data_IF_855864749365
#
_entry.id   IF_855864749365
#
_cell.length_a   1.000
_cell.length_b   1.000
_cell.length_c   1.000
_cell.angle_alpha   90.00
_cell.angle_beta   90.00
_cell.angle_gamma   90.00
#
_symmetry.space_group_name_H-M   'P 1'
#
loop_
_entity.id
_entity.type
_entity.pdbx_description
1 polymer ?
#
# COMPACT_ATOMS: atom_id res chain seq x y z
N UNK A 1 -14.16 -52.74 -30.73
CA UNK A 1 -14.65 -51.94 -29.75
C UNK A 1 -13.41 -51.45 -28.89
N UNK A 2 -12.76 -50.46 -29.80
CA UNK A 2 -11.28 -50.54 -28.67
C UNK A 2 -11.45 -48.48 -28.74
N UNK A 3 -11.06 -48.37 -27.56
CA UNK A 3 -10.40 -46.71 -26.82
C UNK A 3 -10.06 -45.62 -27.85
N UNK A 4 -9.88 -44.82 -27.46
CA UNK A 4 -9.75 -43.70 -26.47
C UNK A 4 -10.26 -42.49 -26.66
N UNK A 5 -10.48 -41.76 -25.23
CA UNK A 5 -11.02 -40.69 -25.28
C UNK A 5 -9.94 -39.62 -24.47
N UNK A 6 -9.43 -38.98 -24.76
CA UNK A 6 -8.47 -37.86 -23.81
C UNK A 6 -8.93 -37.53 -23.20
N UNK A 7 -8.80 -37.37 -21.52
CA UNK A 7 -8.91 -36.25 -20.93
C UNK A 7 -8.07 -34.97 -21.07
N UNK A 8 -8.93 -34.07 -21.68
CA UNK A 8 -8.47 -32.43 -21.22
C UNK A 8 -9.13 -32.38 -19.77
N UNK A 9 -7.10 -32.23 -18.92
CA UNK A 9 -7.13 -31.33 -17.33
C UNK A 9 -6.95 -29.88 -18.01
N UNK A 10 -8.25 -28.84 -17.50
CA UNK A 10 -8.39 -27.83 -17.52
C UNK A 10 -6.50 -27.16 -17.20
N UNK A 11 -5.92 -26.72 -17.70
CA UNK A 11 -5.21 -25.74 -17.36
C UNK A 11 -5.00 -25.66 -15.71
N UNK A 12 -4.33 -25.18 -15.20
CA UNK A 12 -4.83 -24.41 -13.76
C UNK A 12 -4.47 -23.16 -13.94
N UNK A 13 -6.18 -22.27 -13.53
CA UNK A 13 -5.84 -20.94 -13.51
C UNK A 13 -4.83 -20.89 -12.50
N UNK A 14 -3.70 -20.36 -12.93
CA UNK A 14 -3.16 -19.44 -12.14
C UNK A 14 -3.74 -18.46 -11.50
N UNK A 15 -3.34 -18.25 -10.42
CA UNK A 15 -3.98 -16.81 -9.93
C UNK A 15 -4.09 -15.77 -10.39
N UNK A 16 -4.61 -15.02 -11.62
CA UNK A 16 -4.65 -14.34 -12.36
C UNK A 16 -5.17 -12.84 -11.01
N UNK A 17 -3.94 -12.28 -10.75
CA UNK A 17 -4.62 -11.06 -9.96
C UNK A 17 -5.20 -9.86 -11.19
N UNK A 18 -6.03 -9.24 -10.03
CA UNK A 18 -6.80 -8.34 -10.30
C UNK A 18 -8.13 -8.98 -10.96
N UNK A 19 -9.23 -8.24 -10.62
CA UNK A 19 -9.48 -6.69 -10.09
C UNK A 19 -9.85 -6.29 -8.99
N UNK A 20 -9.50 -5.10 -8.44
CA UNK A 20 -10.39 -4.49 -7.37
C UNK A 20 -11.11 -3.10 -7.93
N UNK A 21 -11.93 -2.40 -8.15
CA UNK A 21 -12.52 -1.61 -8.66
C UNK A 21 -13.72 -1.13 -7.42
N UNK A 22 -13.77 0.19 -6.64
CA UNK A 22 -14.50 0.82 -5.64
C UNK A 22 -13.98 0.24 -4.29
N UNK A 23 -13.13 0.64 -3.53
CA UNK A 23 -12.21 -0.06 -2.40
C UNK A 23 -11.33 -0.36 -3.17
N UNK A 24 -10.74 -0.24 -4.50
CA UNK A 24 -9.68 -0.95 -4.90
C UNK A 24 -8.58 -1.64 -4.00
N UNK A 25 -7.91 -0.86 -2.93
CA UNK A 25 -7.36 -1.09 -2.38
C UNK A 25 -7.65 -0.60 -0.64
N UNK A 26 -7.12 -1.58 0.30
CA UNK A 26 -7.16 -0.77 1.49
C UNK A 26 -6.33 0.70 1.80
N UNK A 27 -6.02 0.72 0.95
CA UNK A 27 -5.31 2.46 1.24
C UNK A 27 -6.33 3.14 0.06
N UNK A 28 -7.27 4.03 0.07
CA UNK A 28 -8.44 4.91 -0.52
C UNK A 28 -7.09 6.15 -1.28
N UNK A 29 -6.49 6.29 -0.55
CA UNK A 29 -5.07 7.27 -0.89
C UNK A 29 -4.22 6.99 -1.54
N UNK A 30 -3.66 5.49 -2.37
CA UNK A 30 -3.21 5.19 -3.75
C UNK A 30 -4.55 5.04 -4.45
N UNK A 31 -5.56 4.87 -4.12
CA UNK A 31 -6.68 4.66 -5.07
C UNK A 31 -7.03 6.19 -5.99
N UNK A 32 -6.88 6.45 -5.51
CA UNK A 32 -6.57 7.91 -6.15
C UNK A 32 -5.32 8.60 -6.65
N UNK A 33 -4.05 7.97 -6.43
CA UNK A 33 -3.44 8.20 -7.30
C UNK A 33 -3.37 7.25 -9.04
N UNK A 34 -3.58 6.15 -8.62
CA UNK A 34 -3.75 5.12 -9.63
C UNK A 34 -4.91 5.29 -10.90
N UNK A 35 -6.08 5.89 -10.06
CA UNK A 35 -6.94 6.62 -11.36
C UNK A 35 -6.23 7.80 -12.13
N UNK A 36 -5.84 8.44 -11.04
CA UNK A 36 -4.84 10.16 -11.74
C UNK A 36 -4.04 9.36 -12.85
N UNK A 37 -3.22 8.35 -12.46
CA UNK A 37 -2.04 7.71 -13.66
C UNK A 37 -3.03 6.63 -14.93
N UNK A 38 -4.06 6.57 -14.36
CA UNK A 38 -4.85 5.87 -15.47
C UNK A 38 -5.76 6.53 -16.22
N UNK A 39 -5.97 7.46 -16.05
CA UNK A 39 -6.75 9.15 -16.16
C UNK A 39 -5.89 9.62 -17.57
N UNK A 40 -4.25 9.58 -17.29
CA UNK A 40 -3.11 10.03 -17.96
C UNK A 40 -3.11 8.76 -19.12
N UNK A 41 -3.72 7.47 -19.16
CA UNK A 41 -2.92 6.61 -20.14
C UNK A 41 -2.01 5.72 -19.94
N UNK A 42 -1.67 5.78 -18.50
CA UNK A 42 -0.45 5.16 -18.29
C UNK A 42 -0.98 3.72 -17.97
N UNK A 43 -0.52 2.69 -18.13
CA UNK A 43 -0.97 1.30 -18.11
C UNK A 43 -0.33 0.62 -16.33
N UNK A 44 -0.85 1.61 -15.29
CA UNK A 44 -0.44 1.18 -14.03
C UNK A 44 -0.87 -0.21 -13.65
N UNK A 45 -0.64 -0.77 -12.63
CA UNK A 45 -1.45 -1.43 -12.06
C UNK A 45 -1.77 -1.09 -9.99
N UNK A 46 -2.62 -1.68 -9.69
CA UNK A 46 -2.98 -1.39 -8.17
C UNK A 46 -2.92 -2.82 -7.39
N UNK A 47 -2.16 -2.71 -6.16
CA UNK A 47 -2.49 -3.89 -5.47
C UNK A 47 -3.56 -3.82 -4.39
N UNK A 48 -3.46 -5.16 -3.97
CA UNK A 48 -4.79 -4.75 -2.71
C UNK A 48 -4.52 -4.29 -1.34
N UNK A 49 -3.25 -3.97 -1.35
CA UNK A 49 -3.01 -3.05 -0.02
C UNK A 49 -2.59 -1.26 -0.08
N UNK A 50 -2.84 -1.30 -1.61
CA UNK A 50 -2.10 0.08 -2.30
C UNK A 50 -0.88 0.33 -3.30
N UNK A 51 -0.11 -0.69 -3.29
CA UNK A 51 0.98 -0.31 -4.14
C UNK A 51 0.46 -0.63 -5.68
N UNK A 52 1.50 1.15 -6.17
CA UNK A 52 0.52 1.81 -7.29
C UNK A 52 2.27 0.75 -8.31
N UNK A 53 1.79 0.14 -9.52
CA UNK A 53 2.93 0.07 -9.83
C UNK A 53 2.91 -0.44 -11.69
N UNK A 54 4.28 -0.22 -11.93
CA UNK A 54 4.21 -0.28 -13.50
C UNK A 54 5.64 -0.83 -13.95
N UNK A 55 5.51 -1.55 -14.61
CA UNK A 55 6.67 -2.25 -15.49
C UNK A 55 8.02 -1.41 -16.27
N UNK A 56 9.49 -1.50 -16.49
CA UNK A 56 10.17 -0.58 -17.61
C UNK A 56 9.77 -0.91 -19.05
N UNK A 57 9.21 -2.06 -19.13
CA UNK A 57 8.60 -2.00 -20.59
C UNK A 57 7.20 -1.57 -21.02
N UNK A 58 6.49 -1.17 -20.07
CA UNK A 58 4.93 -0.49 -20.36
C UNK A 58 5.30 0.71 -20.07
N UNK A 59 6.86 1.19 -19.67
CA UNK A 59 6.67 2.61 -19.73
C UNK A 59 7.60 3.02 -21.27
N UNK A 60 6.81 3.71 -22.46
CA UNK A 60 7.04 3.87 -24.08
C UNK A 60 8.92 4.54 -23.73
N UNK A 61 9.28 3.90 -24.64
CA UNK A 61 10.97 4.50 -24.72
C UNK A 61 10.87 6.10 -25.36
N UNK A 62 11.33 6.54 -24.02
CA UNK A 62 11.77 8.03 -24.15
C UNK A 62 10.85 9.27 -23.29
N UNK A 63 9.45 8.24 -23.22
CA UNK A 63 8.45 8.80 -22.10
C UNK A 63 8.80 8.51 -20.56
N UNK A 64 10.07 8.59 -20.16
CA UNK A 64 9.98 8.09 -18.65
C UNK A 64 10.21 9.34 -18.08
N UNK A 65 10.89 10.51 -18.75
CA UNK A 65 10.73 12.04 -17.73
C UNK A 65 9.03 12.50 -17.56
N UNK A 66 8.29 12.02 -18.68
CA UNK A 66 6.79 12.02 -18.72
C UNK A 66 6.10 11.39 -17.81
N UNK A 67 6.46 9.89 -17.27
CA UNK A 67 5.71 9.16 -16.72
C UNK A 67 6.22 9.97 -15.02
N UNK A 68 7.61 10.27 -14.86
CA UNK A 68 8.00 10.76 -13.61
C UNK A 68 6.80 11.75 -12.91
N UNK A 69 7.17 13.37 -14.34
CA UNK A 69 5.91 14.00 -14.21
C UNK A 69 4.88 14.00 -13.66
N UNK A 70 4.11 13.05 -14.27
CA UNK A 70 2.88 12.96 -14.27
C UNK A 70 2.31 11.96 -12.95
N UNK A 71 3.26 10.84 -11.97
CA UNK A 71 3.33 10.58 -11.44
C UNK A 71 3.12 11.02 -10.39
N UNK A 72 4.31 12.41 -10.49
CA UNK A 72 4.86 13.30 -9.09
C UNK A 72 3.44 14.16 -9.21
N UNK A 73 3.00 14.88 -10.12
CA UNK A 73 1.45 15.27 -9.74
C UNK A 73 0.52 14.41 -9.95
N UNK A 74 0.33 13.09 -9.78
CA UNK A 74 -0.87 12.12 -9.80
C UNK A 74 -0.62 12.10 -7.93
N UNK A 75 0.56 12.15 -7.14
CA UNK A 75 1.42 11.86 -5.87
C UNK A 75 0.90 12.86 -4.86
N UNK A 76 1.23 14.28 -5.96
CA UNK A 76 1.56 15.32 -4.84
C UNK A 76 0.19 16.26 -4.10
N UNK A 77 -0.81 16.19 -4.58
CA UNK A 77 -2.30 16.52 -3.76
C UNK A 77 -2.45 15.41 -2.55
N UNK A 78 -1.58 13.98 -2.69
CA UNK A 78 -1.91 13.32 -1.72
C UNK A 78 -1.00 13.15 -0.41
N UNK A 79 0.86 13.96 -1.17
CA UNK A 79 1.25 14.84 -0.11
C UNK A 79 1.17 15.89 0.71
N UNK A 80 0.55 16.88 0.38
CA UNK A 80 -0.19 18.24 0.81
C UNK A 80 -0.97 17.57 1.64
N UNK A 81 -2.25 16.61 1.18
CA UNK A 81 -3.38 16.63 2.29
C UNK A 81 -2.40 15.56 3.51
N UNK A 82 -1.74 14.99 3.39
CA UNK A 82 -0.59 14.27 4.49
C UNK A 82 0.19 15.29 5.01
N UNK A 83 0.79 16.51 4.59
CA UNK A 83 1.49 17.46 5.38
C UNK A 83 0.82 18.35 5.87
N UNK A 84 -0.01 18.75 5.18
CA UNK A 84 -1.20 19.49 6.29
C UNK A 84 -2.24 19.52 6.65
N UNK A 85 -2.48 18.20 7.64
CA UNK A 85 -3.42 17.75 8.28
C UNK A 85 -3.28 18.99 9.50
N UNK A 86 -5.07 18.85 10.02
CA UNK A 86 -4.98 19.92 10.96
C UNK A 86 -4.48 18.91 12.37
N UNK A 87 -3.92 19.92 13.18
CA UNK A 87 -3.42 19.42 14.59
C UNK A 87 -4.13 18.38 15.06
N UNK A 88 -5.25 18.41 15.58
CA UNK A 88 -6.63 17.35 15.82
C UNK A 88 -6.37 16.03 14.61
N UNK A 89 -6.09 16.03 13.22
CA UNK A 89 -6.02 14.96 12.44
C UNK A 89 -4.50 14.77 12.51
N UNK A 90 -3.64 14.72 13.10
CA UNK A 90 -2.13 14.41 13.36
C UNK A 90 -2.23 14.01 14.72
N UNK A 91 -2.86 14.15 15.52
CA UNK A 91 -3.70 13.75 16.74
C UNK A 91 -4.15 12.37 16.84
N UNK A 92 -5.23 12.39 15.65
CA UNK A 92 -6.11 11.14 15.44
C UNK A 92 -4.73 10.10 14.61
N UNK A 93 -3.91 10.36 13.85
CA UNK A 93 -2.84 9.48 13.36
C UNK A 93 -2.27 9.07 13.42
N UNK A 94 -1.77 10.06 15.45
CA UNK A 94 -0.54 9.21 15.89
C UNK A 94 -1.98 8.31 17.08
N UNK A 95 -3.07 8.37 17.28
CA UNK A 95 -3.71 7.21 18.26
C UNK A 95 -3.78 5.88 17.01
N UNK A 96 -4.48 6.31 16.04
CA UNK A 96 -4.16 5.07 15.23
C UNK A 96 -2.81 4.03 14.80
N UNK A 97 -1.48 4.98 15.03
CA UNK A 97 -0.29 4.27 14.45
C UNK A 97 -0.15 3.52 16.66
N UNK A 98 -1.13 3.80 17.57
CA UNK A 98 -0.52 3.45 18.34
C UNK A 98 -1.08 1.77 18.44
N UNK A 99 -2.62 2.34 17.81
CA UNK A 99 -3.85 1.04 17.76
C UNK A 99 -2.77 -0.01 17.10
N UNK A 100 -2.52 0.33 15.81
CA UNK A 100 -1.51 -0.58 14.72
C UNK A 100 -0.61 -0.97 15.46
N UNK A 101 0.49 -0.45 16.55
CA UNK A 101 1.66 -0.76 17.20
C UNK A 101 0.61 -2.19 18.20
N UNK A 102 0.32 -1.75 18.77
CA UNK A 102 -0.80 -2.63 19.89
C UNK A 102 -1.23 -3.67 19.29
N UNK A 103 -1.64 -3.55 18.22
CA UNK A 103 -1.72 -4.96 17.20
C UNK A 103 -1.01 -5.43 16.70
N UNK A 104 0.38 -5.38 16.57
CA UNK A 104 1.59 -5.83 15.95
C UNK A 104 2.08 -6.53 17.25
N UNK A 105 2.42 -5.92 18.60
CA UNK A 105 2.42 -6.65 19.49
C UNK A 105 1.80 -7.32 19.87
N UNK A 106 0.63 -7.73 19.87
CA UNK A 106 -0.27 -8.76 20.55
C UNK A 106 -0.10 -10.16 19.32
N UNK A 107 0.07 -9.88 17.77
CA UNK A 107 0.24 -10.91 17.07
C UNK A 107 2.12 -11.61 17.01
N UNK A 108 2.67 -10.88 18.21
CA UNK A 108 4.04 -11.59 18.08
C UNK A 108 5.13 -10.90 17.66
N UNK A 109 4.92 -9.39 17.07
CA UNK A 109 6.43 -8.67 16.46
C UNK A 109 6.76 -7.96 17.76
N UNK A 110 8.30 -7.35 17.46
CA UNK A 110 8.56 -6.68 18.05
C UNK A 110 8.35 -5.11 17.20
N UNK A 111 7.72 -4.53 18.32
CA UNK A 111 7.74 -3.20 17.63
C UNK A 111 8.45 -2.18 18.61
N UNK A 112 9.06 -1.17 18.06
CA UNK A 112 10.03 0.01 18.65
C UNK A 112 8.79 0.94 19.99
N UNK A 113 9.32 1.19 20.77
CA UNK A 113 8.94 2.57 21.21
C UNK A 113 8.33 3.62 20.30
N UNK A 114 6.90 3.91 20.52
CA UNK A 114 6.80 5.34 19.56
C UNK A 114 7.75 6.60 20.76
N UNK A 115 7.55 7.74 19.89
CA UNK A 115 8.05 9.06 20.30
C UNK A 115 6.43 9.45 21.06
N UNK A 116 6.70 10.51 21.99
CA UNK A 116 5.82 11.00 23.15
C UNK A 116 4.90 11.75 21.75
N UNK A 117 3.72 11.91 21.93
CA UNK A 117 2.45 12.33 21.51
C UNK A 117 2.94 13.96 21.02
N UNK A 118 2.96 14.76 22.05
CA UNK A 118 3.89 16.07 21.79
C UNK A 118 5.32 15.75 20.72
N UNK A 119 6.09 14.91 20.82
CA UNK A 119 7.12 15.04 19.94
C UNK A 119 6.66 14.43 18.45
N UNK A 120 5.83 13.48 18.56
CA UNK A 120 5.26 13.50 17.13
C UNK A 120 4.37 14.61 16.63
N UNK A 121 3.97 15.27 17.60
CA UNK A 121 3.14 16.58 16.38
C UNK A 121 4.27 17.94 16.23
N UNK A 122 5.43 17.32 16.64
CA UNK A 122 6.52 18.65 16.58
C UNK A 122 7.07 18.41 15.31
N UNK A 123 7.07 16.70 15.05
CA UNK A 123 8.33 16.92 13.77
C UNK A 123 7.50 16.25 12.79
N UNK A 124 6.25 16.20 12.77
CA UNK A 124 4.84 15.53 12.06
C UNK A 124 5.52 15.92 10.22
N UNK A 125 5.77 17.00 9.98
CA UNK A 125 5.91 17.33 8.41
C UNK A 125 7.15 16.66 8.03
N UNK A 126 8.13 16.36 8.91
CA UNK A 126 9.34 16.27 8.50
C UNK A 126 9.73 14.95 8.87
N UNK A 127 9.37 13.98 10.04
CA UNK A 127 9.63 12.79 10.52
C UNK A 127 8.23 12.49 11.35
N UNK A 128 8.31 11.28 10.77
CA UNK A 128 6.44 10.67 11.09
C UNK A 128 7.03 9.06 11.70
N UNK A 129 6.89 8.46 12.62
CA UNK A 129 7.21 7.13 13.18
C UNK A 129 5.89 6.52 12.84
N UNK A 130 6.34 5.35 12.08
CA UNK A 130 5.12 4.22 11.24
C UNK A 130 5.58 2.94 12.51
N UNK A 131 4.00 2.73 12.69
CA UNK A 131 4.34 1.46 13.44
C UNK A 131 4.72 0.55 12.55
N UNK A 132 4.58 0.16 11.61
CA UNK A 132 5.06 -0.89 10.54
C UNK A 132 6.70 -0.82 10.46
N UNK A 133 6.81 0.14 10.30
CA UNK A 133 8.47 0.94 10.06
C UNK A 133 9.07 0.44 11.13
N UNK A 134 8.54 0.86 12.31
CA UNK A 134 9.52 0.40 14.06
C UNK A 134 8.92 -1.25 13.94
N UNK A 135 8.76 -1.81 13.07
CA UNK A 135 8.60 -3.20 13.40
C UNK A 135 9.30 -4.64 12.99
N UNK A 136 9.64 -5.86 13.18
CA UNK A 136 9.95 -6.57 12.63
C UNK A 136 9.31 -7.24 11.45
N UNK A 137 8.23 -6.67 11.64
CA UNK A 137 7.24 -7.35 10.66
C UNK A 137 7.79 -7.84 9.09
N UNK A 138 8.50 -6.58 8.10
CA UNK A 138 8.90 -6.70 6.76
C UNK A 138 9.78 -7.49 6.62
N UNK A 139 10.68 -8.14 8.03
CA UNK A 139 11.61 -9.24 8.56
C UNK A 139 10.72 -10.56 8.21
N UNK A 140 10.24 -10.39 8.49
CA UNK A 140 9.47 -11.64 8.96
C UNK A 140 8.50 -12.36 8.69
N UNK A 141 7.83 -11.39 7.62
CA UNK A 141 6.79 -12.08 6.23
C UNK A 141 7.91 -12.25 4.90
N UNK A 142 7.90 -13.48 4.72
CA UNK A 142 8.42 -13.85 3.62
C UNK A 142 7.80 -14.28 2.36
N UNK A 143 6.34 -14.29 2.18
CA UNK A 143 5.62 -14.53 1.36
C UNK A 143 4.22 -13.50 1.05
N UNK A 144 3.83 -12.99 0.33
CA UNK A 144 2.64 -12.11 0.12
C UNK A 144 1.21 -12.70 1.05
N UNK A 145 1.11 -13.45 0.93
CA UNK A 145 0.04 -14.32 1.97
C UNK A 145 0.10 -14.04 3.20
N UNK A 146 1.21 -14.02 3.85
CA UNK A 146 1.44 -13.80 5.26
C UNK A 146 1.54 -12.36 5.08
N UNK A 147 1.85 -11.30 4.36
CA UNK A 147 1.37 -9.76 4.45
C UNK A 147 0.11 -9.59 4.16
N UNK A 148 -0.33 -9.93 3.48
CA UNK A 148 -1.60 -10.15 3.92
C UNK A 148 -2.98 -10.04 4.70
N UNK A 149 -2.23 -11.24 5.59
CA UNK A 149 -2.96 -11.62 6.42
C UNK A 149 -2.54 -10.60 7.57
N UNK A 150 -1.71 -10.17 7.91
CA UNK A 150 -1.17 -8.93 9.23
C UNK A 150 -1.90 -7.66 8.38
N UNK A 151 -1.88 -7.10 7.48
CA UNK A 151 -2.28 -5.74 7.07
C UNK A 151 -4.29 -6.32 7.07
N UNK A 152 -4.62 -7.17 7.01
CA UNK A 152 -6.19 -7.53 7.20
C UNK A 152 -6.47 -7.62 8.65
N UNK A 153 -5.56 -8.38 9.93
CA UNK A 153 -5.74 -8.05 11.16
C UNK A 153 -5.26 -6.89 11.88
N UNK A 154 -4.32 -6.49 11.55
CA UNK A 154 -3.62 -5.18 11.86
C UNK A 154 -3.35 -4.56 11.15
N UNK A 155 -4.46 -3.50 10.74
CA UNK A 155 -4.91 -2.37 9.50
C UNK A 155 -3.75 -1.19 9.98
N UNK A 156 -3.15 -0.87 9.01
CA UNK A 156 -2.28 0.18 8.36
C UNK A 156 -2.91 1.46 8.84
N UNK A 157 -2.69 2.73 9.36
CA UNK A 157 -2.89 4.16 9.34
C UNK A 157 -3.42 4.46 7.99
N UNK A 158 -4.83 5.49 7.85
CA UNK A 158 -5.46 5.97 7.22
C UNK A 158 -4.42 6.80 6.22
N UNK A 159 -3.22 7.05 6.85
CA UNK A 159 -2.29 8.09 5.40
C UNK A 159 -1.61 6.73 4.95
N UNK A 160 -1.24 5.87 5.07
CA UNK A 160 -0.70 4.60 4.36
C UNK A 160 -0.88 4.80 2.89
N UNK A 161 -0.43 4.62 1.99
CA UNK A 161 0.15 4.60 0.28
C UNK A 161 0.11 3.25 -0.15
N UNK A 162 0.40 2.09 0.41
CA UNK A 162 0.22 0.99 0.35
C UNK A 162 1.63 0.34 0.08
N UNK A 163 2.72 -0.75 -0.28
CA UNK A 163 3.94 -1.31 -1.14
C UNK A 163 3.54 -2.14 -1.92
#
# INVERSE_FOLDING_TARGET
MLVVIVGCAPAGDQPSTTPTQEGLSLSPRADQAYRCLVDKGWPVTISWDGGVDITSDDVPAGQEERYDQDAEACWAPLEEMTRDLSQEGIEELYEEELATRECLIAEGYQVDDPPSKQRFLDSYPDERWMAYGASDVTRAMADEESWRAINETCRQPSWTIGF
#
